data_IF_079669078214
#
_entry.id   IF_079669078214
#
_cell.length_a   1.000
_cell.length_b   1.000
_cell.length_c   1.000
_cell.angle_alpha   90.00
_cell.angle_beta   90.00
_cell.angle_gamma   90.00
#
_symmetry.space_group_name_H-M   'P 1'
#
loop_
_entity.id
_entity.type
_entity.pdbx_description
1 polymer ?
#
# COMPACT_ATOMS: atom_id res chain seq x y z
N UNK A 1 -2.53 9.49 -19.48
CA UNK A 1 -1.98 8.42 -19.17
C UNK A 1 -0.33 8.73 -18.50
N UNK A 2 -0.72 9.21 -17.27
CA UNK A 2 0.85 10.01 -16.99
C UNK A 2 1.15 8.88 -16.05
N UNK A 3 1.59 7.26 -16.17
CA UNK A 3 2.08 6.96 -15.54
C UNK A 3 3.82 6.50 -16.14
N UNK A 4 4.55 6.51 -15.55
CA UNK A 4 5.94 5.72 -15.95
C UNK A 4 6.65 4.63 -15.62
N UNK A 5 7.27 3.79 -16.15
CA UNK A 5 7.28 2.55 -16.20
C UNK A 5 8.75 2.22 -14.98
N UNK A 6 8.84 1.90 -14.17
CA UNK A 6 9.91 1.74 -13.39
C UNK A 6 11.27 0.33 -13.71
N UNK A 7 12.25 1.08 -14.05
CA UNK A 7 13.44 0.24 -14.01
C UNK A 7 14.21 -0.09 -12.57
N UNK A 8 13.36 -1.12 -12.09
CA UNK A 8 13.45 -1.96 -10.59
C UNK A 8 15.45 -2.42 -10.53
N UNK A 9 15.81 -2.87 -11.59
CA UNK A 9 17.28 -3.21 -11.48
C UNK A 9 18.12 -2.02 -10.63
N UNK A 10 17.43 -0.40 -11.48
CA UNK A 10 18.36 0.50 -11.36
C UNK A 10 17.82 0.78 -9.97
N UNK A 11 16.53 1.21 -9.66
CA UNK A 11 16.30 0.92 -8.06
C UNK A 11 16.67 0.62 -7.29
N UNK A 12 16.83 -0.87 -7.56
CA UNK A 12 17.44 -1.99 -6.05
C UNK A 12 19.06 -1.41 -6.25
N UNK A 13 19.54 -1.27 -7.39
CA UNK A 13 21.34 -0.82 -7.41
C UNK A 13 21.16 0.26 -6.78
N UNK A 14 20.13 1.70 -6.68
CA UNK A 14 20.34 2.94 -6.18
C UNK A 14 19.98 2.42 -4.07
N UNK A 15 19.09 1.39 -4.39
CA UNK A 15 18.78 1.60 -2.50
C UNK A 15 20.00 0.94 -2.19
N UNK A 16 20.76 -0.31 -2.56
CA UNK A 16 22.08 -0.81 -2.00
C UNK A 16 23.46 -0.07 -2.41
N UNK A 17 23.16 0.88 -2.31
CA UNK A 17 24.01 2.18 -2.52
C UNK A 17 24.27 2.85 -1.14
N UNK A 18 22.68 3.10 -0.82
CA UNK A 18 22.36 3.93 0.55
C UNK A 18 23.32 2.96 2.01
N UNK A 19 24.11 3.75 2.34
CA UNK A 19 24.59 3.34 3.73
C UNK A 19 24.06 3.66 4.90
N UNK A 20 22.79 3.01 4.97
CA UNK A 20 21.96 3.42 6.32
C UNK A 20 21.72 1.51 6.90
N UNK A 21 21.86 1.42 8.14
CA UNK A 21 20.82 0.13 8.37
C UNK A 21 19.33 0.19 8.00
N UNK A 22 19.27 1.23 8.61
CA UNK A 22 16.97 1.55 8.65
C UNK A 22 16.68 2.33 7.40
N UNK A 23 15.90 1.36 6.82
CA UNK A 23 15.43 2.28 5.82
C UNK A 23 14.05 1.89 5.27
N UNK A 24 13.18 3.12 5.05
CA UNK A 24 11.46 3.22 5.24
C UNK A 24 11.71 3.45 3.40
N UNK A 25 10.91 2.32 2.51
CA UNK A 25 10.33 2.49 1.43
C UNK A 25 9.27 3.06 1.17
N UNK A 26 9.05 4.24 1.02
CA UNK A 26 7.65 4.73 0.91
C UNK A 26 7.37 4.82 -0.90
N UNK A 27 6.20 3.80 -0.93
CA UNK A 27 5.57 4.40 -2.44
C UNK A 27 4.58 2.98 -2.99
N UNK A 28 3.70 2.93 -4.20
CA UNK A 28 3.30 1.65 -4.23
C UNK A 28 3.83 0.58 -5.18
N UNK A 29 4.86 0.84 -5.52
CA UNK A 29 5.91 -0.33 -5.95
C UNK A 29 6.43 -0.73 -5.19
N UNK A 30 7.17 -0.45 -3.84
CA UNK A 30 7.92 -0.61 -2.75
C UNK A 30 7.83 -2.31 -2.39
N UNK A 31 7.23 -2.92 -2.43
CA UNK A 31 6.87 -4.11 -2.18
C UNK A 31 7.96 -5.22 -3.66
N UNK A 32 7.98 -4.49 -4.26
CA UNK A 32 9.02 -5.14 -5.43
C UNK A 32 10.24 -4.92 -4.97
N UNK A 33 10.97 -4.18 -4.51
CA UNK A 33 12.26 -3.89 -4.08
C UNK A 33 12.61 -5.30 -2.43
N UNK A 34 12.00 -6.12 -2.61
CA UNK A 34 12.50 -7.00 -1.66
C UNK A 34 12.69 -7.09 -0.20
N UNK A 35 12.17 -6.18 0.47
CA UNK A 35 11.73 -5.54 1.60
C UNK A 35 12.46 -6.49 2.96
N UNK A 36 12.55 -6.46 4.14
CA UNK A 36 12.46 -7.17 4.72
C UNK A 36 10.71 -7.50 5.62
N UNK A 37 10.52 -6.32 5.94
CA UNK A 37 8.82 -6.35 5.89
C UNK A 37 8.31 -5.17 5.04
N UNK A 38 6.26 -5.51 4.96
CA UNK A 38 5.95 -5.22 4.22
C UNK A 38 4.74 -5.03 4.86
N UNK A 39 4.11 -3.49 4.64
CA UNK A 39 2.95 -2.78 5.51
C UNK A 39 1.77 -2.19 4.22
N UNK A 40 0.83 -2.56 4.19
CA UNK A 40 -0.20 -2.31 3.06
C UNK A 40 -1.08 -1.41 4.09
N UNK A 41 -0.83 -0.09 3.50
CA UNK A 41 -1.80 0.91 4.05
C UNK A 41 -3.40 1.18 3.51
N UNK A 42 -4.27 0.57 4.11
CA UNK A 42 -5.34 0.55 3.48
C UNK A 42 -6.65 1.70 3.98
N UNK A 43 -7.36 2.06 2.93
CA UNK A 43 -8.23 2.89 3.61
C UNK A 43 -9.62 2.71 2.88
N UNK A 44 -10.70 3.25 3.02
CA UNK A 44 -12.24 3.28 2.73
C UNK A 44 -11.76 3.93 1.35
N UNK A 45 -12.61 3.33 0.16
CA UNK A 45 -12.51 3.67 -1.15
C UNK A 45 -13.01 5.29 -1.37
N UNK A 46 -13.96 5.61 -0.33
CA UNK A 46 -14.43 7.09 -0.76
C UNK A 46 -13.69 7.79 0.07
N UNK A 47 -12.60 7.51 0.92
CA UNK A 47 -11.80 8.74 1.69
C UNK A 47 -10.53 8.70 0.45
N UNK A 48 -10.36 7.77 -0.30
CA UNK A 48 -9.25 7.56 -1.40
C UNK A 48 -9.73 8.58 -2.64
N UNK A 49 -10.72 8.43 -3.07
CA UNK A 49 -11.88 9.16 -4.05
C UNK A 49 -11.63 11.01 -3.40
N UNK A 50 -12.19 11.18 -2.35
CA UNK A 50 -12.23 12.65 -1.95
C UNK A 50 -10.80 13.12 -2.02
N UNK A 51 -9.77 12.20 -1.75
CA UNK A 51 -8.25 12.72 -1.39
C UNK A 51 -7.62 13.03 -2.48
N UNK A 52 -7.91 12.14 -3.70
CA UNK A 52 -7.16 12.21 -4.76
C UNK A 52 -8.15 13.26 -5.64
N UNK A 53 -9.15 13.63 -5.92
CA UNK A 53 -9.82 14.98 -6.24
C UNK A 53 -9.32 16.01 -5.60
N UNK A 54 -9.16 15.97 -4.55
CA UNK A 54 -8.65 17.68 -3.71
C UNK A 54 -7.17 17.49 -4.40
N UNK A 55 -6.56 16.54 -4.61
CA UNK A 55 -5.20 16.59 -5.61
C UNK A 55 -5.48 17.25 -7.16
N UNK A 56 -6.63 17.42 -7.90
CA UNK A 56 -6.82 17.69 -8.91
C UNK A 56 -6.27 16.38 -10.03
N UNK A 57 -6.64 15.10 -9.90
CA UNK A 57 -6.43 14.27 -10.71
C UNK A 57 -7.94 13.82 -11.32
N UNK A 58 -7.18 13.76 -12.62
CA UNK A 58 -8.31 13.40 -13.37
C UNK A 58 -9.31 12.44 -12.88
N UNK A 59 -10.79 12.78 -13.47
CA UNK A 59 -11.95 11.79 -12.97
C UNK A 59 -11.74 10.12 -13.11
N UNK A 60 -11.19 9.88 -14.03
CA UNK A 60 -10.53 8.25 -14.68
C UNK A 60 -9.64 7.39 -13.88
N UNK A 61 -8.69 8.57 -13.60
CA UNK A 61 -7.35 8.09 -12.71
C UNK A 61 -7.96 8.09 -11.27
N UNK A 62 -8.57 8.74 -10.58
CA UNK A 62 -9.40 8.97 -9.33
C UNK A 62 -9.91 7.10 -9.14
N UNK A 63 -11.14 7.06 -10.77
CA UNK A 63 -11.88 5.88 -10.40
C UNK A 63 -10.91 4.82 -10.24
N UNK A 64 -10.02 4.64 -10.92
CA UNK A 64 -8.63 3.84 -11.58
C UNK A 64 -8.07 3.42 -10.06
N UNK A 65 -7.36 4.17 -9.22
CA UNK A 65 -7.27 4.32 -8.03
C UNK A 65 -7.93 3.54 -6.68
N UNK A 66 -9.21 4.08 -7.07
CA UNK A 66 -10.49 3.31 -6.11
C UNK A 66 -10.63 2.23 -6.40
N UNK A 67 -11.18 2.12 -7.60
CA UNK A 67 -11.20 0.00 -7.97
C UNK A 67 -9.94 -0.59 -7.70
N UNK A 68 -8.40 0.12 -7.65
CA UNK A 68 -7.13 -1.00 -7.02
C UNK A 68 -7.21 -0.83 -5.71
N UNK A 69 -7.77 0.10 -4.97
CA UNK A 69 -8.33 -0.27 -3.43
C UNK A 69 -9.23 -1.05 -3.10
N UNK A 70 -10.11 -1.40 -3.75
CA UNK A 70 -11.22 -1.76 -3.25
C UNK A 70 -11.02 -3.61 -3.96
N UNK A 71 -10.20 -3.86 -5.25
CA UNK A 71 -10.00 -5.23 -5.77
C UNK A 71 -8.94 -5.22 -5.26
N UNK A 72 -8.09 -5.11 -3.78
CA UNK A 72 -6.97 -5.56 -2.75
C UNK A 72 -5.42 -5.42 -3.86
N UNK A 73 -5.64 -4.79 -5.00
CA UNK A 73 -4.42 -4.88 -5.93
C UNK A 73 -3.07 -4.71 -5.13
N UNK A 74 -2.68 -3.85 -4.58
CA UNK A 74 -1.60 -3.71 -3.64
C UNK A 74 -1.25 -4.76 -2.71
N UNK A 75 -2.80 -5.08 -2.09
CA UNK A 75 -2.04 -6.45 -0.83
C UNK A 75 -2.10 -7.89 -1.73
N UNK A 76 -2.66 -7.71 -2.78
CA UNK A 76 -2.62 -9.13 -3.63
C UNK A 76 -1.15 -8.94 -4.13
N UNK A 77 -0.75 -7.87 -5.15
CA UNK A 77 0.73 -7.84 -5.82
C UNK A 77 1.66 -8.38 -4.04
N UNK A 78 1.80 -7.98 -3.15
CA UNK A 78 2.61 -8.22 -1.88
C UNK A 78 2.49 -9.72 -1.74
N UNK A 79 1.61 -9.88 -1.54
CA UNK A 79 1.16 -11.79 -1.19
C UNK A 79 2.16 -12.60 -2.39
N UNK A 80 1.49 -12.07 -3.57
CA UNK A 80 2.09 -12.90 -4.90
C UNK A 80 3.72 -12.96 -4.73
N UNK A 81 4.19 -12.20 -4.55
CA UNK A 81 5.53 -11.51 -4.73
C UNK A 81 6.52 -11.74 -3.85
N UNK A 82 6.21 -11.58 -2.41
CA UNK A 82 7.09 -11.77 -1.18
C UNK A 82 6.27 -13.07 -0.23
N UNK A 83 7.07 -13.04 0.16
CA UNK A 83 6.41 -13.74 2.07
C UNK A 83 6.02 -13.43 2.39
N UNK A 84 4.22 -13.94 2.69
CA UNK A 84 3.43 -13.73 3.52
C UNK A 84 3.65 -13.32 5.11
N UNK A 85 4.28 -14.05 5.65
CA UNK A 85 5.16 -13.84 6.75
C UNK A 85 5.71 -12.50 7.28
N UNK A 86 6.08 -11.57 5.82
CA UNK A 86 6.39 -10.51 6.35
C UNK A 86 5.25 -8.79 6.03
N UNK A 87 4.31 -9.62 6.08
CA UNK A 87 3.11 -8.47 5.63
C UNK A 87 2.19 -8.57 6.78
N UNK A 88 1.90 -7.12 7.04
CA UNK A 88 0.77 -6.57 7.22
C UNK A 88 0.00 -5.62 7.00
N UNK A 89 -1.12 -5.86 7.03
CA UNK A 89 -2.44 -4.82 6.56
C UNK A 89 -2.69 -3.97 7.78
N UNK A 90 -2.85 -2.98 7.47
CA UNK A 90 -3.52 -1.70 8.46
C UNK A 90 -4.59 -0.94 7.69
N UNK A 91 -6.15 -1.07 8.35
CA UNK A 91 -7.45 0.03 7.96
C UNK A 91 -6.92 0.94 8.57
N UNK A 92 -6.36 2.13 7.51
CA UNK A 92 -6.57 3.76 7.98
C UNK A 92 -7.33 4.67 7.87
N UNK A 93 -8.36 4.24 7.91
CA UNK A 93 -9.99 5.01 7.57
C UNK A 93 -10.40 5.85 8.73
N UNK A 94 -10.12 5.58 10.34
CA UNK A 94 -10.55 6.20 11.23
C UNK A 94 -9.38 6.42 11.96
N UNK A 95 -8.14 6.02 11.82
CA UNK A 95 -6.88 6.17 12.54
C UNK A 95 -6.12 7.64 11.88
N UNK A 96 -5.57 8.36 12.95
CA UNK A 96 -4.39 9.37 13.25
C UNK A 96 -3.25 8.82 12.89
N UNK A 97 -1.83 9.35 12.05
CA UNK A 97 -0.75 9.01 11.71
C UNK A 97 -0.17 8.34 12.90
N UNK A 98 0.02 9.04 14.21
CA UNK A 98 0.64 8.69 15.58
C UNK A 98 -0.21 7.05 16.03
N UNK A 99 -1.68 6.80 15.66
CA UNK A 99 -1.69 5.45 15.93
C UNK A 99 -1.49 4.59 14.78
N UNK A 100 -1.35 4.52 13.55
CA UNK A 100 -1.15 3.76 12.70
C UNK A 100 0.69 3.49 12.34
N UNK A 101 1.55 4.75 13.00
CA UNK A 101 2.71 4.12 13.22
C UNK A 101 2.96 3.38 14.49
N UNK A 102 1.85 3.58 15.87
CA UNK A 102 2.03 2.21 16.98
C UNK A 102 2.05 1.35 16.86
N UNK A 103 0.71 1.01 15.77
CA UNK A 103 0.96 -0.09 15.28
C UNK A 103 1.12 -1.09 14.53
N UNK A 104 2.13 -0.37 13.35
CA UNK A 104 3.86 -0.88 12.63
C UNK A 104 4.47 -0.77 13.90
N UNK A 105 4.88 -0.26 14.93
CA UNK A 105 5.90 -0.44 15.86
C UNK A 105 5.62 -1.85 16.39
N UNK A 106 4.47 -1.76 16.67
CA UNK A 106 4.03 -3.55 17.62
C UNK A 106 4.33 -4.66 16.63
N UNK A 107 3.79 -4.38 15.11
CA UNK A 107 4.07 -5.72 13.90
C UNK A 107 5.91 -5.48 14.09
N UNK A 108 6.26 -4.84 14.21
CA UNK A 108 7.42 -5.00 13.88
C UNK A 108 8.65 -5.56 14.99
N UNK A 109 8.00 -5.06 16.12
CA UNK A 109 8.42 -5.96 17.60
C UNK A 109 8.18 -7.42 17.70
N UNK A 110 6.22 -7.62 17.75
CA UNK A 110 5.91 -8.86 17.54
C UNK A 110 6.13 -9.88 16.38
N UNK A 111 6.50 -9.60 15.43
CA UNK A 111 6.65 -10.21 13.94
C UNK A 111 5.93 -11.11 13.49
N UNK A 112 4.22 -11.21 13.91
CA UNK A 112 3.18 -11.33 13.37
C UNK A 112 2.19 -10.92 12.11
N UNK A 113 2.53 -11.48 11.00
CA UNK A 113 2.09 -11.27 9.95
C UNK A 113 0.08 -10.98 10.17
N UNK A 114 -0.07 -10.33 9.53
CA UNK A 114 -1.69 -10.46 9.89
C UNK A 114 -2.43 -9.02 8.24
N UNK A 115 -3.22 -9.91 7.62
CA UNK A 115 -3.58 -9.45 6.55
C UNK A 115 -4.94 -10.18 5.84
N UNK A 116 -5.45 -9.76 5.01
CA UNK A 116 -6.62 -10.00 4.78
C UNK A 116 -7.91 -9.99 5.26
N UNK A 117 -7.87 -9.13 6.48
CA UNK A 117 -8.83 -8.39 7.43
C UNK A 117 -10.07 -7.52 7.06
N UNK A 118 -9.34 -6.64 5.59
CA UNK A 118 -10.13 -5.57 5.25
C UNK A 118 -10.92 -5.89 4.27
N UNK A 119 -12.21 -6.23 3.74
CA UNK A 119 -12.90 -6.02 2.64
C UNK A 119 -13.83 -4.95 2.17
N UNK A 120 -13.95 -4.35 1.06
CA UNK A 120 -14.26 -3.31 0.49
C UNK A 120 -15.64 -3.95 -0.14
N UNK A 121 -15.13 -5.14 -1.14
CA UNK A 121 -16.07 -4.88 -2.03
C UNK A 121 -18.05 -5.13 -1.88
N UNK A 122 -18.29 -5.51 -0.51
CA UNK A 122 -19.53 -5.44 -0.26
C UNK A 122 -20.53 -4.13 0.08
N UNK A 123 -19.46 -3.46 0.49
CA UNK A 123 -19.93 -1.81 0.64
C UNK A 123 -20.22 -1.00 -0.55
N UNK A 124 -18.84 -1.10 -1.55
CA UNK A 124 -18.48 -0.30 -2.69
C UNK A 124 -18.57 -1.01 -3.85
N UNK A 125 -19.36 -2.43 -4.48
CA UNK A 125 -19.25 -2.94 -5.71
C UNK A 125 -20.01 -1.86 -6.67
N UNK A 126 -20.89 -1.04 -6.45
CA UNK A 126 -21.57 0.18 -6.92
C UNK A 126 -20.33 1.03 -7.75
N UNK A 127 -19.35 0.99 -7.00
CA UNK A 127 -18.28 2.13 -7.44
C UNK A 127 -17.45 1.64 -8.71
N UNK A 128 -17.72 -0.09 -9.16
CA UNK A 128 -17.18 -0.77 -10.67
C UNK A 128 -17.93 -0.70 -11.33
N UNK A 129 -18.92 -0.06 -11.65
CA UNK A 129 -20.04 -0.15 -13.02
C UNK A 129 -20.15 0.66 -14.12
#
# INVERSE_FOLDING_TARGET
>A
MDSFVVDFDKLTEYIRSIKTEDLILDGHVSHYLNPDYIVVLRANPLLIKNRLESRKYLPKKVMENVEAELLDVCLIESIEKNDESKIFEIDCSEKNPENIVNEILMFLDSKNPEYGNVSWLEDYFYLIE
#
